data_IF_362072944114
#
_entry.id   IF_362072944114
#
_cell.length_a   1.000
_cell.length_b   1.000
_cell.length_c   1.000
_cell.angle_alpha   90.00
_cell.angle_beta   90.00
_cell.angle_gamma   90.00
#
_symmetry.space_group_name_H-M   'P 1'
#
loop_
_entity.id
_entity.type
_entity.pdbx_description
1 polymer ?
#
# COMPACT_ATOMS: atom_id res chain seq x y z
N UNK A 1 3.76 -23.72 -17.70
CA UNK A 1 2.03 -23.87 -16.97
C UNK A 1 2.57 -23.44 -16.20
N UNK A 2 2.37 -22.02 -15.68
CA UNK A 2 2.16 -21.43 -14.04
C UNK A 2 1.37 -22.11 -13.32
N UNK A 3 2.12 -22.73 -12.26
CA UNK A 3 1.26 -23.14 -11.03
C UNK A 3 0.38 -22.23 -10.92
N UNK A 4 -1.04 -21.82 -10.89
CA UNK A 4 -1.81 -20.45 -10.64
C UNK A 4 -1.96 -20.65 -8.84
N UNK A 5 -0.96 -20.12 -8.31
CA UNK A 5 -1.28 -20.34 -6.53
C UNK A 5 -2.43 -19.81 -6.41
N UNK A 6 -2.99 -20.83 -5.94
CA UNK A 6 -4.59 -20.21 -5.35
C UNK A 6 -4.41 -19.55 -4.07
N UNK A 7 -4.64 -18.48 -4.14
CA UNK A 7 -4.98 -17.58 -3.26
C UNK A 7 -6.55 -17.41 -2.85
N UNK A 8 -6.64 -17.29 -1.94
CA UNK A 8 -8.03 -17.16 -0.92
C UNK A 8 -7.53 -16.59 0.38
N UNK A 9 -8.58 -15.23 0.63
CA UNK A 9 -8.76 -14.88 1.90
C UNK A 9 -10.45 -13.92 1.96
N UNK A 10 -10.44 -14.19 3.47
CA UNK A 10 -11.62 -13.12 3.83
C UNK A 10 -11.24 -11.76 4.48
N UNK A 11 -11.83 -10.60 3.95
CA UNK A 11 -11.47 -9.60 5.14
C UNK A 11 -12.39 -8.63 5.35
N UNK A 12 -12.65 -7.49 6.44
CA UNK A 12 -13.46 -6.52 6.53
C UNK A 12 -13.18 -6.23 5.18
N UNK A 13 -14.64 -5.37 5.21
CA UNK A 13 -14.95 -4.34 4.57
C UNK A 13 -13.90 -2.96 4.19
N UNK A 14 -14.11 -2.36 5.62
CA UNK A 14 -14.22 -1.01 6.48
C UNK A 14 -12.16 -1.35 6.38
N UNK A 15 -11.63 -2.08 6.91
CA UNK A 15 -10.30 -2.33 7.00
C UNK A 15 -9.65 -2.89 5.88
N UNK A 16 -10.46 -3.29 4.84
CA UNK A 16 -9.68 -3.91 3.36
C UNK A 16 -9.76 -1.86 2.47
N UNK A 17 -11.14 -1.30 2.58
CA UNK A 17 -11.03 -0.36 1.83
C UNK A 17 -9.76 1.24 2.40
N UNK A 18 -9.87 1.03 3.63
CA UNK A 18 -8.82 1.83 4.58
C UNK A 18 -7.29 1.58 3.91
N UNK A 19 -7.01 0.35 4.18
CA UNK A 19 -5.59 -0.44 3.50
C UNK A 19 -5.29 -0.06 2.40
N UNK A 20 -6.26 -0.56 1.86
CA UNK A 20 -6.63 -0.04 -0.79
C UNK A 20 -6.10 0.90 -0.46
N UNK A 21 -6.81 2.33 0.47
CA UNK A 21 -6.69 3.36 0.39
C UNK A 21 -5.73 4.43 0.47
N UNK A 22 -5.14 4.10 1.68
CA UNK A 22 -3.86 4.10 2.09
C UNK A 22 -2.41 3.88 1.17
N UNK A 23 -2.43 2.93 0.46
CA UNK A 23 -1.20 2.41 -0.24
C UNK A 23 -1.40 2.91 -1.65
N UNK A 24 -2.93 3.00 -2.59
CA UNK A 24 -3.39 3.94 -3.54
C UNK A 24 -2.92 5.39 -3.60
N UNK A 25 -2.72 6.25 -2.45
CA UNK A 25 -2.12 7.64 -2.55
C UNK A 25 -0.56 7.47 -2.94
N UNK A 26 -0.15 6.19 -2.76
CA UNK A 26 1.27 6.60 -3.54
C UNK A 26 1.92 6.13 -4.80
N UNK A 27 0.77 5.83 -5.27
CA UNK A 27 0.24 5.19 -7.08
C UNK A 27 0.80 6.49 -8.17
N UNK A 28 1.67 6.37 -8.61
CA UNK A 28 1.67 8.03 -9.77
C UNK A 28 1.11 8.14 -10.37
N UNK A 29 0.72 9.43 -10.82
CA UNK A 29 -0.81 9.70 -11.82
C UNK A 29 -0.02 9.45 -12.87
N UNK A 30 0.80 9.61 -13.52
CA UNK A 30 1.69 8.93 -14.97
C UNK A 30 2.78 8.14 -14.48
N UNK A 31 2.79 7.28 -14.72
CA UNK A 31 3.70 6.09 -14.64
C UNK A 31 4.44 5.27 -15.80
N UNK A 32 5.24 5.80 -16.43
CA UNK A 32 5.97 5.39 -17.57
C UNK A 32 6.22 3.70 -17.49
N UNK A 33 6.17 2.75 -16.42
CA UNK A 33 5.96 1.42 -16.32
C UNK A 33 4.57 1.13 -15.34
N UNK A 34 3.56 0.64 -16.61
CA UNK A 34 2.51 0.54 -15.98
C UNK A 34 2.17 -0.87 -14.76
N UNK A 35 3.04 -1.65 -14.45
CA UNK A 35 3.28 -2.77 -13.46
C UNK A 35 3.42 -1.77 -12.20
N UNK A 36 3.73 -0.43 -11.90
CA UNK A 36 3.93 0.28 -11.05
C UNK A 36 2.49 1.08 -10.41
N UNK A 37 1.47 0.51 -11.32
CA UNK A 37 0.38 0.76 -10.88
C UNK A 37 -0.63 -0.12 -10.28
N UNK A 38 0.44 -1.31 -10.16
CA UNK A 38 -0.71 -2.16 -8.94
C UNK A 38 0.11 -2.23 -7.61
N UNK A 39 -0.44 -2.77 -6.88
CA UNK A 39 -1.21 -2.92 -5.37
C UNK A 39 -0.73 -4.27 -5.35
N UNK A 40 0.10 -5.08 -4.32
CA UNK A 40 0.88 -6.40 -3.90
C UNK A 40 -0.19 -6.43 -2.97
N UNK A 41 -0.49 -7.16 -3.04
CA UNK A 41 -1.10 -7.89 -1.63
C UNK A 41 -0.19 -9.39 -1.29
N UNK A 42 -0.04 -9.95 -0.29
CA UNK A 42 0.57 -10.89 0.21
C UNK A 42 -0.38 -11.18 1.10
N UNK A 43 -1.12 -12.46 1.05
CA UNK A 43 -1.72 -13.34 1.86
C UNK A 43 -0.78 -14.16 2.80
N UNK A 44 -0.51 -14.21 4.11
CA UNK A 44 0.02 -14.86 5.21
C UNK A 44 -0.49 -15.36 6.43
N UNK A 45 0.38 -16.16 7.06
CA UNK A 45 0.09 -16.26 8.63
C UNK A 45 -0.65 -15.20 9.21
N UNK A 46 -0.22 -14.38 9.10
CA UNK A 46 -0.51 -12.94 9.76
C UNK A 46 -1.57 -11.88 9.65
N UNK A 47 -2.38 -12.58 8.26
CA UNK A 47 -3.55 -11.75 7.72
C UNK A 47 -2.38 -11.08 6.26
N UNK A 48 -3.39 -9.88 6.01
CA UNK A 48 -2.84 -9.46 4.69
C UNK A 48 -1.68 -8.23 4.51
N UNK A 49 -1.11 -7.99 3.95
CA UNK A 49 -0.04 -7.43 3.63
C UNK A 49 -0.15 -6.40 2.12
N UNK A 50 -0.44 -5.50 2.33
CA UNK A 50 -0.59 -4.06 1.36
C UNK A 50 0.32 -3.23 0.88
N UNK A 51 0.97 -3.54 -0.30
CA UNK A 51 1.73 -2.70 -0.96
C UNK A 51 1.67 -1.98 -2.20
N UNK A 52 2.65 -1.00 -2.01
CA UNK A 52 2.76 -0.29 -2.98
C UNK A 52 3.96 0.63 -3.25
N UNK A 53 4.82 0.63 -4.13
CA UNK A 53 6.27 1.42 -4.53
C UNK A 53 5.68 1.80 -5.93
N UNK A 54 7.16 3.00 -6.32
CA UNK A 54 7.16 3.68 -7.22
C UNK A 54 9.09 4.34 -7.75
N UNK A 55 9.46 3.79 -6.68
CA UNK A 55 10.99 3.39 -6.83
C UNK A 55 11.49 4.84 -5.94
N UNK A 56 10.16 5.32 -5.39
CA UNK A 56 11.38 6.57 -4.69
C UNK A 56 10.83 6.68 -3.55
N UNK A 57 9.39 6.14 -3.11
CA UNK A 57 9.04 5.20 -2.25
C UNK A 57 8.22 4.23 -2.11
N UNK A 58 8.24 3.79 -0.44
CA UNK A 58 7.36 2.68 -0.60
C UNK A 58 5.92 2.86 0.12
N UNK A 59 5.26 2.28 0.54
CA UNK A 59 3.73 1.86 1.16
C UNK A 59 3.45 1.05 1.60
N UNK A 60 3.61 0.95 2.69
CA UNK A 60 2.82 -0.94 3.28
C UNK A 60 1.89 -0.83 4.78
N UNK A 61 1.10 -1.30 4.51
CA UNK A 61 0.37 -1.66 5.72
C UNK A 61 0.02 -3.07 5.97
N UNK A 62 -0.26 -3.85 6.91
CA UNK A 62 -0.89 -4.78 7.22
C UNK A 62 -2.17 -4.91 7.67
N UNK A 63 -3.07 -5.87 7.20
CA UNK A 63 -4.33 -6.00 8.40
C UNK A 63 -4.85 -7.47 8.50
N UNK A 64 -5.66 -7.23 9.28
CA UNK A 64 -5.91 -8.46 9.90
C UNK A 64 -7.27 -9.32 8.96
N UNK A 65 -7.00 -10.74 8.49
CA UNK A 65 -7.65 -11.46 7.72
C UNK A 65 -7.59 -12.84 8.19
N UNK A 66 -8.55 -13.42 7.65
CA UNK A 66 -8.47 -14.93 7.38
C UNK A 66 -8.09 -15.41 6.31
N UNK A 67 -7.32 -16.21 6.13
CA UNK A 67 -6.36 -16.07 4.78
C UNK A 67 -6.63 -17.82 4.73
N UNK A 68 -7.53 -18.41 3.71
CA UNK A 68 -7.50 -19.92 3.55
C UNK A 68 -6.37 -20.20 2.65
N UNK A 69 -6.29 -19.82 1.52
CA UNK A 69 -5.02 -20.25 0.89
C UNK A 69 -3.74 -19.09 0.91
N UNK A 70 -2.83 -19.17 1.53
CA UNK A 70 -1.63 -18.17 1.11
C UNK A 70 -1.04 -17.96 0.21
N UNK A 71 -0.88 -16.67 -0.56
CA UNK A 71 0.05 -16.13 -1.65
C UNK A 71 0.23 -14.80 -1.55
N UNK A 72 0.22 -14.71 -3.34
CA UNK A 72 0.70 -13.55 -3.53
C UNK A 72 -0.17 -12.61 -5.12
N UNK A 73 -0.64 -11.61 -4.59
CA UNK A 73 -1.68 -10.85 -6.24
C UNK A 73 -0.60 -9.97 -5.95
N UNK A 74 -0.99 -9.23 -7.03
CA UNK A 74 -0.95 -8.28 -7.85
C UNK A 74 -2.32 -7.43 -8.60
N UNK A 75 -2.68 -6.57 -8.01
CA UNK A 75 -3.61 -5.84 -8.62
C UNK A 75 -3.67 -4.79 -9.29
N UNK A 76 -4.24 -3.96 -10.51
CA UNK A 76 -4.48 -2.34 -10.50
C UNK A 76 -4.96 -2.10 -9.68
N UNK A 77 -3.96 -0.77 -8.53
CA UNK A 77 -4.76 -0.48 -7.47
C UNK A 77 -5.58 0.88 -7.67
N UNK A 78 -5.53 1.29 -8.91
CA UNK A 78 -7.06 2.75 -8.79
C UNK A 78 -7.98 2.39 -8.73
N UNK A 79 -8.13 0.90 -9.92
CA UNK A 79 -9.25 -0.55 -9.78
C UNK A 79 -9.64 -0.50 -8.58
N UNK A 80 -8.61 -1.13 -8.40
CA UNK A 80 -9.35 -1.80 -6.63
C UNK A 80 -9.39 -0.68 -5.83
N UNK A 81 -9.18 0.40 -5.27
CA UNK A 81 -9.49 1.42 -4.92
C UNK A 81 -10.89 2.16 -5.03
N UNK A 82 -11.12 2.18 -6.45
CA UNK A 82 -12.47 2.51 -6.86
C UNK A 82 -13.82 1.24 -6.56
N UNK A 83 -13.54 0.46 -6.73
CA UNK A 83 -14.10 -0.80 -6.08
C UNK A 83 -14.35 -0.85 -4.29
N UNK A 84 -13.21 -0.99 -4.11
CA UNK A 84 -13.35 -1.15 -2.66
C UNK A 84 -14.30 0.07 -2.08
N UNK A 85 -14.36 1.49 -2.25
CA UNK A 85 -14.88 2.28 -2.06
C UNK A 85 -16.45 2.65 -2.02
N UNK A 86 -17.19 1.93 -3.10
CA UNK A 86 -18.06 1.19 -3.27
C UNK A 86 -18.30 0.20 -2.93
N UNK A 87 -17.56 -1.01 -2.40
CA UNK A 87 -18.45 -1.94 -1.91
C UNK A 87 -19.96 -1.61 -0.88
N UNK A 88 -20.70 -2.78 -0.72
CA UNK A 88 -21.54 -3.09 0.26
C UNK A 88 -21.25 -3.53 1.37
N UNK A 89 -21.54 -3.01 2.64
CA UNK A 89 -21.34 -3.34 4.25
C UNK A 89 -21.66 -4.66 4.58
N UNK A 90 -20.68 -5.50 4.09
CA UNK A 90 -20.42 -6.95 4.17
C UNK A 90 -19.10 -7.36 4.16
N UNK A 91 -18.74 -8.61 4.55
CA UNK A 91 -17.44 -9.17 4.23
C UNK A 91 -16.82 -9.43 3.05
N UNK A 92 -15.28 -9.06 2.92
CA UNK A 92 -15.04 -9.29 1.49
C UNK A 92 -14.31 -10.89 1.31
N UNK A 93 -14.85 -11.44 0.29
CA UNK A 93 -13.70 -12.54 -0.03
C UNK A 93 -12.92 -12.38 -1.35
N UNK A 94 -11.96 -12.57 -1.72
CA UNK A 94 -11.14 -12.59 -2.80
C UNK A 94 -10.67 -13.83 -2.71
N UNK A 95 -10.75 -14.48 -4.29
CA UNK A 95 -9.95 -15.90 -4.67
C UNK A 95 -9.57 -15.76 -5.99
N UNK A 96 -8.12 -16.40 -6.35
CA UNK A 96 -7.53 -16.43 -7.26
C UNK A 96 -8.41 -17.54 -8.36
N UNK A 97 -9.05 -17.34 -9.63
CA UNK A 97 -9.63 -18.10 -10.20
C UNK A 97 -8.64 -17.67 -12.20
N UNK A 98 -9.45 -18.94 -12.84
CA UNK A 98 -8.67 -19.26 -14.36
C UNK A 98 -8.97 -17.85 -14.96
N UNK A 99 -10.00 -17.32 -14.23
CA UNK A 99 -10.15 -15.63 -15.24
C UNK A 99 -9.88 -14.60 -15.00
N UNK A 100 -8.99 -14.94 -13.78
CA UNK A 100 -8.32 -13.70 -12.80
C UNK A 100 -8.83 -13.80 -11.24
N UNK A 101 -8.82 -12.53 -10.71
CA UNK A 101 -8.72 -12.22 -9.33
C UNK A 101 -10.42 -12.05 -8.96
N UNK A 102 -11.10 -12.91 -8.56
CA UNK A 102 -12.57 -12.32 -7.93
C UNK A 102 -12.52 -12.08 -6.70
N UNK A 103 -13.37 -10.84 -6.33
CA UNK A 103 -13.74 -10.33 -5.28
C UNK A 103 -15.14 -9.92 -5.06
N UNK A 104 -15.48 -10.80 -3.96
CA UNK A 104 -17.04 -10.89 -3.89
C UNK A 104 -17.30 -10.03 -2.52
N UNK A 105 -18.42 -9.63 -2.55
CA UNK A 105 -19.16 -8.90 -1.16
C UNK A 105 -20.34 -8.70 -1.01
N UNK A 106 -21.20 -8.96 -0.12
CA UNK A 106 -22.43 -9.73 -0.56
C UNK A 106 -23.10 -10.37 -2.18
N UNK A 107 -24.21 -9.36 -2.15
CA UNK A 107 -24.31 -9.78 -3.80
C UNK A 107 -23.48 -9.17 -4.82
N UNK A 108 -22.68 -8.25 -4.72
CA UNK A 108 -21.58 -7.71 -5.84
C UNK A 108 -20.52 -8.88 -5.51
N UNK A 109 -20.14 -8.70 -7.35
CA UNK A 109 -19.09 -9.58 -7.90
C UNK A 109 -18.34 -8.63 -8.73
N UNK A 110 -16.93 -8.66 -8.35
CA UNK A 110 -15.78 -7.89 -9.68
C UNK A 110 -14.90 -9.11 -9.84
N UNK A 111 -14.69 -8.88 -11.23
CA UNK A 111 -13.86 -9.57 -11.82
C UNK A 111 -12.34 -8.75 -12.26
N UNK A 112 -10.66 -8.67 -11.31
CA UNK A 112 -10.16 -8.32 -11.67
C UNK A 112 -9.15 -9.00 -12.09
N UNK A 113 -8.50 -7.96 -13.51
CA UNK A 113 -7.40 -8.50 -14.19
C UNK A 113 -5.98 -8.94 -13.25
N UNK A 114 -5.53 -10.19 -12.83
CA UNK A 114 -4.09 -10.51 -12.75
C UNK A 114 -3.09 -9.70 -13.48
N UNK A 115 -2.49 -8.91 -12.05
CA UNK A 115 -0.81 -8.56 -13.38
C UNK A 115 0.31 -9.47 -12.76
N UNK A 116 1.56 -9.74 -13.62
CA UNK A 116 2.51 -10.51 -13.22
C UNK A 116 3.24 -10.26 -12.07
N UNK A 117 3.02 -10.87 -10.48
CA UNK A 117 4.00 -10.71 -9.55
C UNK A 117 5.35 -10.73 -9.78
N UNK A 118 5.82 -11.67 -11.15
CA UNK A 118 7.23 -11.91 -10.82
C UNK A 118 7.90 -10.31 -11.62
N UNK A 119 7.26 -9.69 -12.30
CA UNK A 119 7.77 -8.40 -13.29
C UNK A 119 7.66 -7.35 -11.77
N UNK A 120 7.16 -6.82 -11.09
CA UNK A 120 6.91 -6.24 -9.78
C UNK A 120 7.79 -5.93 -9.49
N UNK A 121 8.95 -4.97 -8.80
CA UNK A 121 10.09 -4.72 -8.51
C UNK A 121 10.11 -5.09 -7.17
N UNK A 122 11.03 -5.54 -6.59
CA UNK A 122 11.43 -5.83 -4.85
C UNK A 122 11.06 -4.67 -4.08
N UNK A 123 10.74 -4.31 -3.26
CA UNK A 123 10.27 -3.15 -2.20
C UNK A 123 11.47 -3.42 -1.00
N UNK A 124 12.25 -2.32 -1.27
CA UNK A 124 13.34 -2.40 0.12
C UNK A 124 13.15 -2.78 1.04
N UNK A 125 13.59 -3.35 1.89
CA UNK A 125 13.19 -3.52 3.64
C UNK A 125 13.79 -2.48 3.97
N UNK A 126 13.03 -1.53 4.71
CA UNK A 126 13.69 -0.98 5.84
C UNK A 126 14.56 -1.69 6.92
N UNK A 127 16.13 -1.67 6.61
CA UNK A 127 17.05 -2.31 8.32
C UNK A 127 17.50 -0.90 9.48
N UNK A 128 17.66 -0.72 10.26
CA UNK A 128 18.19 0.37 10.91
C UNK A 128 17.91 -0.13 12.82
N UNK A 129 18.11 0.92 13.14
CA UNK A 129 17.69 1.12 14.85
C UNK A 129 16.21 1.89 14.38
N UNK A 130 15.00 1.26 15.33
CA UNK A 130 13.87 1.80 15.12
C UNK A 130 13.89 2.79 16.38
N UNK A 131 12.69 3.70 16.30
CA UNK A 131 12.38 4.15 17.93
C UNK A 131 10.29 4.50 17.28
N UNK A 132 9.73 5.21 18.40
CA UNK A 132 8.46 5.57 18.65
C UNK A 132 8.56 6.66 18.96
N UNK A 133 7.28 7.10 17.68
CA UNK A 133 7.68 8.90 18.60
C UNK A 133 5.69 8.96 18.47
N UNK A 134 5.05 9.27 19.31
CA UNK A 134 3.42 9.52 19.49
C UNK A 134 3.11 10.52 17.94
N UNK A 135 2.06 9.65 17.66
CA UNK A 135 1.65 10.37 16.28
C UNK A 135 1.23 11.59 15.75
N UNK A 136 0.26 11.82 16.77
CA UNK A 136 -0.22 13.17 17.07
C UNK A 136 1.36 14.54 17.25
N UNK A 137 2.20 14.15 18.07
CA UNK A 137 3.32 15.28 18.37
C UNK A 137 4.00 15.51 17.02
N UNK A 138 4.27 13.67 16.20
CA UNK A 138 5.02 14.04 14.93
C UNK A 138 4.34 14.56 13.95
N UNK A 139 2.96 14.20 13.85
CA UNK A 139 2.01 15.13 12.88
C UNK A 139 2.14 16.86 13.04
N UNK A 140 1.65 16.94 14.42
CA UNK A 140 2.12 18.56 14.71
C UNK A 140 3.64 19.11 14.38
N UNK A 141 4.48 18.60 14.50
CA UNK A 141 5.82 18.84 14.31
C UNK A 141 6.03 18.90 12.50
N UNK A 142 5.69 17.81 12.05
CA UNK A 142 6.19 17.96 10.37
C UNK A 142 4.92 18.82 9.83
N UNK A 143 3.95 19.32 10.29
CA UNK A 143 2.46 20.08 9.98
C UNK A 143 3.14 21.85 10.09
N UNK A 144 4.16 21.91 10.95
CA UNK A 144 4.82 22.94 11.56
C UNK A 144 6.09 23.80 10.64
N UNK A 145 6.97 22.76 10.32
CA UNK A 145 8.29 22.73 9.48
C UNK A 145 8.12 22.62 7.55
N UNK A 146 6.65 21.42 7.34
CA UNK A 146 6.52 21.08 6.02
C UNK A 146 6.29 22.12 5.34
N UNK A 147 5.71 23.31 5.86
CA UNK A 147 5.34 24.43 4.46
C UNK A 147 6.83 25.20 3.87
N UNK A 148 7.45 25.07 4.87
CA UNK A 148 8.86 25.72 4.40
C UNK A 148 9.65 24.77 4.11
N UNK A 149 9.77 24.02 3.31
CA UNK A 149 10.12 22.95 2.38
C UNK A 149 9.95 23.74 1.23
N UNK A 150 10.44 23.63 -0.21
CA UNK A 150 10.28 24.12 -1.63
C UNK A 150 9.46 22.96 -2.37
N UNK A 151 8.93 23.95 -3.49
CA UNK A 151 7.67 23.44 -4.46
C UNK A 151 8.52 23.14 -5.53
N UNK A 152 9.87 23.46 -5.43
CA UNK A 152 11.04 23.86 -6.45
C UNK A 152 11.89 22.30 -6.86
N UNK A 153 11.52 21.79 -7.59
CA UNK A 153 12.25 21.08 -7.85
C UNK A 153 13.91 21.20 -8.76
N UNK A 154 13.92 22.12 -8.74
CA UNK A 154 15.52 22.60 -9.42
C UNK A 154 16.60 22.63 -8.04
N UNK A 155 16.39 22.72 -6.90
CA UNK A 155 16.75 22.09 -5.67
C UNK A 155 16.48 21.18 -5.20
N UNK A 156 16.44 20.03 -5.23
CA UNK A 156 16.01 18.77 -4.64
C UNK A 156 15.93 18.66 -3.27
N UNK A 157 17.05 19.00 -3.04
CA UNK A 157 17.85 18.78 -1.07
C UNK A 157 16.58 20.00 -0.58
N UNK A 158 16.13 21.01 -1.29
CA UNK A 158 15.09 21.66 -0.34
C UNK A 158 13.95 21.73 -0.11
N UNK A 159 13.65 20.26 -1.37
CA UNK A 159 12.16 19.90 -0.88
C UNK A 159 11.60 18.78 -0.02
N UNK A 160 12.69 18.46 0.75
CA UNK A 160 12.65 17.55 1.71
C UNK A 160 12.63 18.41 3.21
N UNK A 161 11.85 17.20 4.18
CA UNK A 161 12.08 17.73 5.95
C UNK A 161 13.06 17.01 6.15
N UNK A 162 14.11 17.46 6.56
CA UNK A 162 15.08 17.30 7.47
C UNK A 162 15.11 16.77 9.04
N UNK A 163 15.42 14.67 9.02
CA UNK A 163 15.11 14.50 10.65
C UNK A 163 16.54 13.75 10.96
N UNK A 164 16.37 14.67 11.91
CA UNK A 164 17.91 14.42 13.04
C UNK A 164 17.22 13.49 14.70
N UNK A 165 17.89 12.55 15.00
CA UNK A 165 17.45 11.92 15.81
C UNK A 165 19.21 12.36 16.91
N UNK A 166 18.92 12.60 18.05
CA UNK A 166 19.78 12.54 19.20
C UNK A 166 19.19 12.30 20.79
N UNK A 167 19.62 11.09 20.62
CA UNK A 167 19.23 10.71 22.19
C UNK A 167 17.57 10.34 22.39
N UNK A 168 16.78 10.90 22.75
CA UNK A 168 15.37 11.14 23.10
C UNK A 168 14.78 12.14 22.20
N UNK A 169 15.49 12.51 21.46
CA UNK A 169 15.24 14.05 20.88
C UNK A 169 14.84 14.04 19.34
N UNK A 170 14.04 14.28 18.79
CA UNK A 170 14.17 14.44 17.50
C UNK A 170 13.63 15.69 16.88
N UNK A 171 14.51 16.33 16.08
CA UNK A 171 14.31 17.64 15.44
C UNK A 171 14.27 17.16 14.12
N UNK A 172 13.13 18.21 13.80
CA UNK A 172 12.52 18.51 12.11
C UNK A 172 12.94 19.95 11.37
N UNK A 173 13.60 19.72 10.42
CA UNK A 173 14.27 21.09 10.09
C UNK A 173 13.77 21.19 8.72
N UNK A 174 13.04 22.38 7.86
CA UNK A 174 13.42 22.62 6.08
C UNK A 174 13.60 24.22 6.22
N UNK A 175 13.97 23.95 4.98
CA UNK A 175 14.08 25.78 4.51
C UNK A 175 13.84 26.17 3.24
#
# INVERSE_FOLDING_TARGET
>A
MVEGAQVKFHVGRDVFSEAVSFVVKLLPQRNPQPILAGVLIEAGEHGLSLSAFDYEASARTTIEASVDDPGTILVHGRLLSEIASRLPNAPIQVEVEDEGIALTCGSARFMLASMPVQEYPAIPEVSGESGLVPAEDFATAISQVAFAASRDDVTPVLTGVQLEVSGTQLSLVAT
#
